data_IF_483821294785
#
_entry.id   IF_483821294785
#
_cell.length_a   1.000
_cell.length_b   1.000
_cell.length_c   1.000
_cell.angle_alpha   90.00
_cell.angle_beta   90.00
_cell.angle_gamma   90.00
#
_symmetry.space_group_name_H-M   'P 1'
#
loop_
_entity.id
_entity.type
_entity.pdbx_description
1 polymer ?
#
# COMPACT_ATOMS: atom_id res chain seq x y z
N UNK A 1 0.60 -0.01 -15.51
CA UNK A 1 1.73 -0.99 -16.19
C UNK A 1 3.44 -0.72 -15.41
N UNK A 2 3.55 0.05 -16.00
CA UNK A 2 5.24 0.75 -15.63
C UNK A 2 5.18 0.71 -14.24
N UNK A 3 4.68 0.90 -13.27
CA UNK A 3 4.77 1.30 -12.24
C UNK A 3 4.71 -0.57 -11.32
N UNK A 4 4.31 -1.26 -12.62
CA UNK A 4 3.74 -2.64 -11.74
C UNK A 4 5.30 -3.15 -12.58
N UNK A 5 6.09 -2.64 -12.76
CA UNK A 5 7.28 -3.41 -13.51
C UNK A 5 8.50 -2.67 -12.30
N UNK A 6 8.19 -1.61 -11.86
CA UNK A 6 9.04 -1.05 -10.87
C UNK A 6 8.89 -1.72 -9.76
N UNK A 7 7.81 -2.09 -9.51
CA UNK A 7 7.50 -2.42 -8.36
C UNK A 7 8.25 -4.33 -8.35
N UNK A 8 8.14 -4.79 -9.31
CA UNK A 8 8.84 -6.24 -9.51
C UNK A 8 10.37 -5.80 -9.26
N UNK A 9 10.93 -4.69 -10.27
CA UNK A 9 12.26 -4.14 -10.08
C UNK A 9 13.07 -4.27 -8.37
N UNK A 10 11.95 -4.03 -7.35
CA UNK A 10 12.28 -4.30 -6.23
C UNK A 10 12.31 -5.27 -5.51
N UNK A 11 12.28 -6.19 -5.71
CA UNK A 11 12.40 -7.62 -5.34
C UNK A 11 13.69 -8.16 -5.13
N UNK A 12 14.62 -7.51 -5.85
CA UNK A 12 16.35 -7.79 -5.66
C UNK A 12 16.88 -7.41 -4.37
N UNK A 13 17.27 -8.28 -3.59
CA UNK A 13 17.58 -8.72 -2.43
C UNK A 13 16.59 -8.17 -1.29
N UNK A 14 15.66 -7.50 -1.43
CA UNK A 14 14.65 -7.62 -0.31
C UNK A 14 13.81 -8.51 -0.03
N UNK A 15 13.83 -9.51 -0.98
CA UNK A 15 12.94 -10.84 -0.51
C UNK A 15 14.12 -12.40 -0.77
N UNK A 16 13.60 -13.21 -0.50
CA UNK A 16 14.09 -14.72 -0.62
C UNK A 16 12.95 -15.51 -0.23
N UNK A 17 11.89 -15.01 -0.25
CA UNK A 17 10.44 -16.15 -0.56
C UNK A 17 10.31 -16.73 -2.05
N UNK A 18 10.49 -17.87 -2.10
CA UNK A 18 10.80 -17.96 -3.75
C UNK A 18 9.45 -17.79 -4.48
N UNK A 19 7.84 -18.07 -3.77
CA UNK A 19 6.81 -17.83 -4.57
C UNK A 19 6.53 -16.69 -4.76
N UNK A 20 7.49 -15.69 -3.95
CA UNK A 20 6.97 -13.85 -4.31
C UNK A 20 8.19 -13.84 -5.64
N UNK A 21 9.25 -14.08 -5.30
CA UNK A 21 10.26 -13.89 -6.81
C UNK A 21 9.46 -14.84 -8.17
N UNK A 22 9.18 -15.64 -7.81
CA UNK A 22 8.50 -16.58 -9.08
C UNK A 22 7.15 -15.40 -9.40
N UNK A 23 6.40 -15.00 -9.16
CA UNK A 23 5.40 -14.31 -9.07
C UNK A 23 5.53 -12.59 -9.94
N UNK A 24 7.16 -12.35 -9.19
CA UNK A 24 7.03 -11.14 -9.86
C UNK A 24 7.78 -11.16 -11.23
N UNK A 25 8.84 -12.42 -11.24
CA UNK A 25 9.02 -12.62 -12.80
C UNK A 25 7.32 -13.27 -13.88
N UNK A 26 7.38 -13.78 -13.38
CA UNK A 26 5.46 -13.74 -14.02
C UNK A 26 4.79 -12.24 -14.09
N UNK A 27 4.58 -11.55 -13.45
CA UNK A 27 4.21 -9.84 -13.60
C UNK A 27 5.13 -9.25 -14.30
N UNK A 28 6.43 -9.27 -14.71
CA UNK A 28 7.05 -8.62 -15.11
C UNK A 28 6.89 -9.19 -17.10
N UNK A 29 7.12 -10.36 -17.10
CA UNK A 29 6.54 -10.84 -18.62
C UNK A 29 4.95 -10.49 -18.84
N UNK A 30 4.26 -9.95 -18.03
CA UNK A 30 2.51 -9.89 -18.69
C UNK A 30 2.67 -8.34 -18.67
N UNK A 31 3.49 -8.09 -17.75
CA UNK A 31 2.97 -6.32 -17.96
C UNK A 31 4.35 -5.74 -19.00
N UNK A 32 5.11 -6.07 -19.55
CA UNK A 32 6.17 -5.99 -20.81
C UNK A 32 5.59 -6.29 -21.75
N UNK A 33 4.70 -7.40 -21.88
CA UNK A 33 3.52 -8.24 -23.45
C UNK A 33 2.44 -6.65 -23.30
N UNK A 34 1.87 -6.51 -22.21
CA UNK A 34 0.90 -5.51 -22.18
C UNK A 34 1.19 -3.82 -22.66
N UNK A 35 2.03 -3.47 -22.04
CA UNK A 35 3.03 -2.53 -22.76
C UNK A 35 3.21 -2.15 -24.00
N UNK A 36 3.77 -3.57 -24.36
CA UNK A 36 4.17 -3.61 -26.06
C UNK A 36 2.95 -3.69 -26.62
N UNK A 37 1.81 -4.38 -26.25
CA UNK A 37 0.51 -4.08 -27.04
C UNK A 37 0.05 -2.60 -27.14
N UNK A 38 -0.12 -2.35 -25.79
CA UNK A 38 -0.74 -0.72 -25.78
C UNK A 38 0.07 0.72 -26.57
N UNK A 39 1.55 0.31 -26.93
CA UNK A 39 2.36 1.03 -27.27
C UNK A 39 2.17 0.86 -29.11
N UNK A 40 1.76 -0.70 -29.55
CA UNK A 40 1.68 -0.58 -30.87
C UNK A 40 0.29 -0.29 -31.40
N UNK A 41 -0.73 -0.05 -30.27
CA UNK A 41 -1.78 0.24 -30.67
C UNK A 41 -2.09 1.54 -30.82
N UNK A 42 -0.82 2.75 -30.23
CA UNK A 42 -0.91 3.69 -30.11
C UNK A 42 -0.59 4.36 -31.20
N UNK A 43 0.93 3.39 -31.48
CA UNK A 43 1.64 3.98 -32.97
C UNK A 43 0.61 3.68 -34.06
N UNK A 44 0.09 2.62 -34.18
CA UNK A 44 -0.97 2.28 -35.70
C UNK A 44 -1.91 3.43 -35.92
N UNK A 45 -2.20 4.20 -34.44
CA UNK A 45 -3.14 5.63 -34.81
C UNK A 45 -1.75 6.64 -35.07
N UNK A 46 -0.63 6.31 -34.46
CA UNK A 46 -0.24 7.80 -35.00
C UNK A 46 -0.15 8.96 -33.74
N UNK A 47 -0.47 7.91 -32.58
CA UNK A 47 -0.78 8.98 -30.88
C UNK A 47 0.81 8.43 -30.55
N UNK A 48 1.32 9.49 -29.23
CA UNK A 48 2.08 9.41 -28.66
C UNK A 48 2.54 8.33 -27.74
N UNK A 49 3.74 7.56 -28.09
CA UNK A 49 3.92 6.44 -27.15
C UNK A 49 5.06 6.12 -26.14
N UNK A 50 5.40 7.94 -26.12
CA UNK A 50 6.52 8.30 -25.18
C UNK A 50 5.81 9.13 -23.92
N UNK A 51 6.18 8.94 -22.58
CA UNK A 51 5.62 9.76 -21.46
C UNK A 51 6.31 11.03 -21.26
N UNK A 52 7.51 11.32 -22.00
CA UNK A 52 8.17 12.83 -22.31
C UNK A 52 7.55 13.39 -23.30
N UNK A 53 6.27 12.84 -24.88
CA UNK A 53 5.45 13.37 -25.39
C UNK A 53 4.51 13.95 -24.58
N UNK A 54 3.84 13.28 -23.55
CA UNK A 54 2.43 13.98 -22.76
C UNK A 54 2.52 15.17 -22.05
N UNK A 55 3.89 15.81 -21.59
CA UNK A 55 4.55 16.42 -20.69
C UNK A 55 4.30 18.02 -21.22
N UNK A 56 4.04 17.95 -22.59
CA UNK A 56 3.88 19.45 -23.74
C UNK A 56 2.87 19.82 -23.40
N UNK A 57 1.40 19.28 -22.52
CA UNK A 57 0.36 19.79 -22.88
C UNK A 57 -0.51 20.27 -21.66
N UNK A 58 0.10 20.48 -20.41
CA UNK A 58 -0.50 20.47 -19.33
C UNK A 58 0.13 22.01 -18.93
N UNK A 59 -0.28 23.48 -19.29
CA UNK A 59 -0.10 24.63 -19.07
C UNK A 59 -2.03 24.80 -18.87
N UNK A 60 -1.83 25.39 -17.77
CA UNK A 60 -3.79 26.11 -17.40
C UNK A 60 -4.49 25.85 -17.09
N UNK A 61 -4.58 25.63 -15.74
CA UNK A 61 -6.06 26.41 -15.46
C UNK A 61 -5.80 26.44 -13.42
N UNK A 62 -5.48 27.83 -12.92
CA UNK A 62 -5.82 27.86 -11.69
C UNK A 62 -7.42 27.98 -11.78
N UNK A 63 -7.46 27.81 -10.41
CA UNK A 63 -8.96 28.28 -9.91
C UNK A 63 -9.05 28.05 -8.26
N UNK A 64 -9.18 29.39 -7.71
CA UNK A 64 -9.37 29.30 -6.06
C UNK A 64 -10.53 29.06 -5.79
N UNK A 65 -10.93 28.06 -4.72
CA UNK A 65 -11.79 28.07 -4.22
C UNK A 65 -11.40 27.64 -2.80
N UNK A 66 -11.15 28.41 -1.05
CA UNK A 66 -10.79 27.85 -0.24
C UNK A 66 -11.80 27.13 0.52
N UNK A 67 -11.93 25.99 0.89
CA UNK A 67 -12.54 25.27 1.53
C UNK A 67 -11.56 24.55 2.76
N UNK A 68 -11.81 24.56 4.12
CA UNK A 68 -10.98 23.89 5.43
C UNK A 68 -11.38 22.55 4.80
N UNK A 69 -10.28 21.33 4.33
CA UNK A 69 -9.35 20.43 4.11
C UNK A 69 -8.59 20.19 5.31
N UNK A 70 -8.80 19.33 5.93
CA UNK A 70 -7.11 18.38 6.02
C UNK A 70 -6.46 17.93 4.71
N UNK A 71 -5.39 18.73 5.11
CA UNK A 71 -4.42 18.47 4.31
C UNK A 71 -3.99 16.73 4.17
N UNK A 72 -4.18 16.15 3.42
CA UNK A 72 -3.70 14.96 3.13
C UNK A 72 -2.08 15.41 2.45
N UNK A 73 -1.56 15.04 2.94
CA UNK A 73 0.38 14.76 2.32
C UNK A 73 0.39 14.29 0.72
N UNK A 74 0.93 15.46 0.19
CA UNK A 74 1.08 15.13 -1.34
C UNK A 74 1.45 13.82 -1.66
N UNK A 75 2.43 13.15 -0.76
CA UNK A 75 2.99 11.73 -0.97
C UNK A 75 2.03 10.99 -0.75
N UNK A 76 0.52 11.30 -0.12
CA UNK A 76 -0.58 9.97 0.01
C UNK A 76 -1.74 10.35 -1.02
N UNK A 77 -1.13 10.95 -2.36
CA UNK A 77 -2.15 10.78 -3.18
C UNK A 77 -1.79 10.01 -4.54
N UNK A 78 -2.31 9.07 -4.70
CA UNK A 78 -1.95 8.23 -5.91
C UNK A 78 -2.26 9.48 -7.21
N UNK A 79 -1.53 8.84 -8.70
CA UNK A 79 -1.60 9.70 -9.90
C UNK A 79 -2.93 9.34 -10.26
N UNK A 80 -3.34 7.80 -10.47
CA UNK A 80 -4.25 7.37 -10.85
C UNK A 80 -4.79 6.21 -9.54
N UNK A 81 -6.13 6.06 -9.90
CA UNK A 81 -6.60 5.13 -9.14
C UNK A 81 -6.13 3.39 -9.45
N UNK A 82 -5.91 2.99 -8.33
CA UNK A 82 -4.97 1.55 -8.68
C UNK A 82 -3.54 1.74 -8.84
N UNK A 83 -3.05 3.25 -8.72
CA UNK A 83 -1.45 3.58 -8.08
C UNK A 83 -1.12 3.50 -7.00
N UNK A 84 -0.25 2.91 -6.48
CA UNK A 84 0.70 2.75 -5.69
C UNK A 84 0.81 4.83 -4.94
N UNK A 85 0.60 5.19 -4.36
CA UNK A 85 1.28 6.68 -3.93
C UNK A 85 2.79 6.41 -3.60
N UNK A 86 3.05 7.73 -4.02
CA UNK A 86 4.74 8.21 -3.44
C UNK A 86 5.07 7.69 -2.18
N UNK A 87 4.21 7.56 -0.90
CA UNK A 87 4.22 7.35 0.02
C UNK A 87 4.50 6.08 0.37
N UNK A 88 3.34 5.08 -0.61
CA UNK A 88 3.48 3.99 -0.56
C UNK A 88 4.72 3.21 -1.06
N UNK A 89 4.75 3.75 -2.40
CA UNK A 89 6.66 3.38 -2.84
C UNK A 89 7.58 3.16 -2.10
N UNK A 90 7.76 4.69 -1.04
CA UNK A 90 8.27 4.65 -0.41
C UNK A 90 8.43 3.42 1.08
N UNK A 91 7.61 2.97 1.28
CA UNK A 91 7.32 2.13 2.48
C UNK A 91 7.99 0.85 1.83
N UNK A 92 7.43 0.69 0.59
CA UNK A 92 7.66 -0.63 -0.38
C UNK A 92 9.31 -1.20 -0.37
N UNK A 93 10.01 0.62 -1.07
CA UNK A 93 11.48 0.65 -1.33
C UNK A 93 11.96 0.17 0.76
N UNK A 94 12.19 0.64 1.32
CA UNK A 94 12.20 0.23 2.78
C UNK A 94 11.73 -0.73 3.20
N UNK A 95 11.60 -1.62 2.81
CA UNK A 95 10.76 -2.60 3.16
C UNK A 95 11.64 -3.79 3.20
N UNK A 96 11.92 -4.91 3.66
CA UNK A 96 12.72 -6.45 3.39
C UNK A 96 12.14 -7.77 4.32
N UNK A 97 12.54 -8.75 3.61
CA UNK A 97 11.62 -10.12 4.16
C UNK A 97 10.20 -9.80 3.95
N UNK A 98 9.81 -10.69 5.10
CA UNK A 98 8.38 -10.62 5.12
C UNK A 98 7.30 -9.52 4.66
N UNK A 99 7.94 -8.42 5.07
CA UNK A 99 7.07 -7.14 5.42
C UNK A 99 7.25 -6.73 3.84
N UNK A 100 8.47 -6.76 3.16
CA UNK A 100 8.44 -6.23 1.88
C UNK A 100 7.31 -7.49 1.10
N UNK A 101 7.67 -8.52 1.48
CA UNK A 101 6.45 -9.86 0.66
C UNK A 101 5.12 -9.32 0.79
N UNK A 102 4.96 -8.80 1.97
CA UNK A 102 3.22 -8.08 2.49
C UNK A 102 2.84 -7.25 1.65
N UNK A 103 3.99 -6.09 1.89
CA UNK A 103 3.28 -5.06 1.34
C UNK A 103 3.96 -4.93 -0.69
N UNK A 104 4.23 -5.77 -1.65
CA UNK A 104 4.34 -5.98 -2.32
C UNK A 104 3.21 -6.94 -2.62
N UNK A 105 2.42 -7.86 -2.53
CA UNK A 105 1.60 -8.66 -2.45
C UNK A 105 0.25 -7.73 -2.33
N UNK A 106 -0.11 -6.82 -1.57
CA UNK A 106 -1.15 -5.91 -1.18
C UNK A 106 -1.19 -4.89 -2.62
N UNK A 107 0.31 -4.44 -2.27
CA UNK A 107 0.40 -3.19 -3.30
C UNK A 107 0.22 -3.57 -4.94
N UNK A 108 0.74 -4.70 -5.53
CA UNK A 108 0.24 -5.26 -6.54
C UNK A 108 -0.95 -5.88 -6.71
N UNK A 109 -1.89 -6.46 -6.23
CA UNK A 109 -3.13 -6.86 -6.04
C UNK A 109 -4.02 -5.28 -6.07
N UNK A 110 -3.53 -4.33 -5.49
CA UNK A 110 -4.38 -3.13 -5.34
C UNK A 110 -4.48 -2.60 -6.97
N UNK A 111 -2.91 -2.73 -7.70
CA UNK A 111 -2.49 -2.54 -8.69
C UNK A 111 -3.35 -2.73 -9.94
N UNK A 112 -3.31 -4.34 -9.60
CA UNK A 112 -4.14 -5.20 -10.63
C UNK A 112 -5.76 -4.65 -11.05
N UNK A 113 -6.23 -4.63 -9.54
CA UNK A 113 -7.62 -4.70 -9.15
C UNK A 113 -8.00 -3.22 -10.26
N UNK A 114 -7.31 -1.68 -10.00
CA UNK A 114 -7.39 -0.57 -10.59
C UNK A 114 -7.20 -0.73 -12.02
N UNK A 115 -6.57 -2.21 -12.88
CA UNK A 115 -6.28 -2.01 -14.31
C UNK A 115 -7.55 -2.80 -14.84
N UNK A 116 -8.19 -3.68 -13.81
CA UNK A 116 -9.64 -4.53 -14.04
C UNK A 116 -10.54 -3.29 -14.03
N UNK A 117 -10.48 -2.78 -12.55
CA UNK A 117 -11.30 -1.37 -12.81
C UNK A 117 -11.89 -0.44 -13.93
N UNK A 118 -10.23 -0.19 -14.71
CA UNK A 118 -10.02 0.62 -15.58
C UNK A 118 -10.55 0.15 -17.47
N UNK A 119 -10.37 -1.35 -16.89
CA UNK A 119 -11.19 -1.77 -18.51
C UNK A 119 -12.74 -2.28 -18.02
N UNK A 120 -13.50 -2.31 -16.89
CA UNK A 120 -14.85 -2.55 -16.76
C UNK A 120 -15.51 -0.93 -17.56
N UNK A 121 -14.76 0.45 -16.67
CA UNK A 121 -14.63 1.56 -16.76
C UNK A 121 -14.72 1.85 -18.84
N UNK A 122 -13.84 1.76 -19.80
CA UNK A 122 -13.99 1.43 -20.80
C UNK A 122 -14.85 0.95 -21.42
N UNK A 123 -15.22 -0.28 -20.92
CA UNK A 123 -16.11 -0.96 -21.90
C UNK A 123 -17.55 -0.51 -21.57
N UNK A 124 -17.60 0.71 -20.76
CA UNK A 124 -19.18 1.31 -20.61
C UNK A 124 -19.02 2.05 -21.90
N UNK A 125 -17.98 2.40 -22.76
CA UNK A 125 -17.99 3.27 -23.75
C UNK A 125 -18.65 2.11 -25.03
N UNK A 126 -19.75 3.13 -26.01
CA UNK A 126 -20.16 2.35 -27.04
C UNK A 126 -18.98 2.12 -27.83
N UNK A 127 -18.49 1.31 -28.81
CA UNK A 127 -17.32 0.70 -29.41
C UNK A 127 -16.24 1.05 -28.88
N UNK A 128 -15.95 0.96 -28.18
CA UNK A 128 -14.34 1.08 -27.05
C UNK A 128 -13.91 -0.48 -27.21
N UNK A 129 -14.38 -1.43 -27.29
CA UNK A 129 -13.93 -3.03 -27.35
C UNK A 129 -13.98 -3.49 -28.88
N UNK A 130 -14.78 -2.48 -30.01
CA UNK A 130 -15.00 -3.32 -31.41
C UNK A 130 -13.46 -2.67 -32.59
N UNK A 131 -12.73 -2.91 -31.81
CA UNK A 131 -11.04 -2.75 -32.20
C UNK A 131 -10.11 -4.47 -32.09
N UNK A 132 -10.43 -4.93 -33.21
CA UNK A 132 -9.70 -5.82 -32.58
C UNK A 132 -8.45 -6.25 -31.72
N UNK A 133 -7.58 -4.81 -31.90
CA UNK A 133 -6.13 -5.12 -31.25
C UNK A 133 -7.00 -4.40 -29.38
N UNK A 134 -7.68 -3.66 -29.62
CA UNK A 134 -8.16 -3.48 -27.93
C UNK A 134 -8.90 -4.53 -27.56
N UNK A 135 -9.93 -5.38 -28.41
CA UNK A 135 -10.65 -6.57 -27.85
C UNK A 135 -10.01 -7.51 -27.07
N UNK A 136 -8.39 -7.99 -27.80
CA UNK A 136 -7.44 -9.05 -27.52
C UNK A 136 -6.88 -8.34 -26.19
N UNK A 137 -6.58 -7.24 -26.21
CA UNK A 137 -5.23 -6.11 -25.25
C UNK A 137 -6.24 -6.39 -23.99
N UNK A 138 -7.80 -6.09 -23.84
CA UNK A 138 -8.45 -6.51 -22.48
C UNK A 138 -8.85 -7.65 -22.03
N UNK A 139 -8.92 -8.50 -23.15
CA UNK A 139 -8.70 -9.99 -23.15
C UNK A 139 -7.94 -10.44 -22.29
N UNK A 140 -6.43 -9.80 -22.77
CA UNK A 140 -5.00 -10.24 -21.97
C UNK A 140 -5.24 -9.88 -20.38
N UNK A 141 -5.46 -8.55 -20.33
CA UNK A 141 -5.42 -7.79 -18.99
C UNK A 141 -6.54 -8.19 -18.33
N UNK A 142 -7.41 -9.04 -18.82
CA UNK A 142 -8.50 -9.35 -17.44
C UNK A 142 -7.82 -11.01 -17.26
N UNK A 143 -7.39 -11.94 -18.30
CA UNK A 143 -7.28 -12.93 -18.02
C UNK A 143 -6.28 -12.70 -17.08
N UNK A 144 -4.94 -12.51 -17.57
CA UNK A 144 -3.72 -12.47 -17.14
C UNK A 144 -3.78 -12.03 -15.42
N UNK A 145 -4.52 -10.69 -15.14
CA UNK A 145 -4.28 -9.67 -14.24
C UNK A 145 -5.10 -11.09 -12.64
N UNK A 146 -6.36 -11.10 -13.48
CA UNK A 146 -7.53 -11.66 -12.39
C UNK A 146 -7.04 -12.77 -11.97
N UNK A 147 -6.16 -13.83 -12.66
CA UNK A 147 -5.29 -15.25 -12.39
C UNK A 147 -4.06 -14.58 -11.21
N UNK A 148 -3.58 -13.85 -11.43
CA UNK A 148 -2.29 -12.84 -10.56
C UNK A 148 -2.94 -12.26 -9.36
N UNK A 149 -3.95 -11.82 -9.36
CA UNK A 149 -4.66 -11.41 -7.66
C UNK A 149 -4.62 -12.49 -6.92
N UNK A 150 -5.55 -13.87 -7.88
CA UNK A 150 -5.84 -14.97 -7.60
C UNK A 150 -4.86 -15.75 -6.42
N UNK A 151 -3.49 -15.76 -6.76
CA UNK A 151 -2.18 -15.86 -7.02
C UNK A 151 -1.55 -15.66 -5.52
N UNK A 152 -2.03 -14.13 -5.87
CA UNK A 152 -1.34 -12.98 -4.78
C UNK A 152 -1.53 -13.78 -3.46
N UNK A 153 -3.36 -13.29 -3.69
CA UNK A 153 -4.10 -13.49 -2.44
C UNK A 153 -4.03 -14.66 -1.60
N UNK A 154 -3.41 -15.85 -2.59
CA UNK A 154 -3.44 -16.79 -1.85
C UNK A 154 -2.01 -16.91 -0.86
N UNK A 155 -0.97 -16.42 -1.45
CA UNK A 155 0.39 -15.94 -0.97
C UNK A 155 0.04 -15.42 0.26
N UNK A 156 -0.63 -14.43 -0.09
CA UNK A 156 -1.05 -13.52 1.22
C UNK A 156 -1.31 -13.71 2.60
N UNK A 157 -2.42 -14.60 2.40
CA UNK A 157 -2.91 -15.33 3.17
C UNK A 157 -1.89 -16.75 4.02
N UNK A 158 -1.19 -17.11 3.32
CA UNK A 158 0.10 -17.64 3.55
C UNK A 158 0.99 -17.64 4.70
N UNK A 159 1.53 -16.23 3.95
CA UNK A 159 2.51 -14.94 5.08
C UNK A 159 2.05 -14.91 6.62
N UNK A 160 3.00 -15.29 7.51
CA UNK A 160 2.79 -15.30 8.71
C UNK A 160 2.45 -13.42 8.79
N UNK A 161 1.47 -13.33 10.44
CA UNK A 161 0.59 -12.15 10.38
C UNK A 161 1.85 -10.97 10.52
N UNK A 162 1.67 -10.03 10.25
CA UNK A 162 2.36 -8.57 10.86
C UNK A 162 2.82 -8.69 12.12
N UNK A 163 4.25 -8.71 12.44
CA UNK A 163 4.58 -8.24 13.72
C UNK A 163 4.11 -7.29 14.24
N UNK A 164 2.97 -7.27 14.93
CA UNK A 164 2.09 -5.36 15.63
C UNK A 164 3.78 -5.51 16.61
N UNK A 165 4.37 -3.99 16.12
CA UNK A 165 5.12 -3.22 16.78
C UNK A 165 5.11 -4.12 18.56
N UNK A 166 6.19 -4.51 18.49
CA UNK A 166 6.55 -4.72 20.15
C UNK A 166 7.16 -2.91 20.54
N UNK A 167 6.42 -2.22 20.50
CA UNK A 167 6.82 -1.12 21.64
C UNK A 167 7.81 -2.01 22.66
N UNK A 168 9.27 -1.33 22.80
CA UNK A 168 9.81 -1.69 23.44
C UNK A 168 9.52 -0.48 24.91
N UNK A 169 8.76 -1.01 25.97
CA UNK A 169 8.06 -0.60 26.98
C UNK A 169 9.77 -1.16 27.54
N UNK A 170 10.89 -0.11 27.69
CA UNK A 170 12.17 0.22 28.54
C UNK A 170 11.69 0.60 29.93
N UNK A 171 10.91 0.22 30.97
CA UNK A 171 10.57 0.71 32.31
C UNK A 171 12.25 0.54 32.71
N UNK A 172 12.97 0.96 32.93
CA UNK A 172 14.21 1.65 33.37
C UNK A 172 13.53 1.77 34.87
N UNK A 173 13.59 0.86 35.93
CA UNK A 173 12.92 1.19 36.95
C UNK A 173 14.58 1.34 37.94
N UNK A 174 15.05 2.70 38.04
CA UNK A 174 15.73 3.20 39.05
C UNK A 174 15.36 3.28 39.89
N UNK A 175 15.68 2.61 41.05
CA UNK A 175 15.69 2.02 42.25
C UNK A 175 16.66 3.34 42.69
N UNK A 176 16.17 4.42 43.39
CA UNK A 176 16.98 5.55 43.83
C UNK A 176 16.19 5.14 45.36
N UNK A 177 16.96 4.07 46.21
CA UNK A 177 17.42 4.39 48.05
C UNK A 177 17.39 5.82 48.75
N UNK A 178 16.30 6.18 49.37
CA UNK A 178 17.19 7.30 50.14
C UNK A 178 16.32 6.31 52.01
N UNK A 179 18.00 6.47 52.64
CA UNK A 179 17.53 6.06 54.25
C UNK A 179 17.43 7.83 54.45
N UNK A 180 16.62 7.33 55.42
CA UNK A 180 16.28 8.11 56.44
C UNK A 180 16.21 7.54 58.26
N UNK A 181 16.74 7.63 58.59
CA UNK A 181 16.33 7.90 60.31
C UNK A 181 15.87 9.28 61.05
N UNK A 182 14.64 8.92 61.71
CA UNK A 182 14.44 10.12 62.57
C UNK A 182 13.18 9.43 63.55
N UNK A 183 13.69 8.97 64.88
CA UNK A 183 13.08 9.06 66.26
C UNK A 183 11.86 9.52 66.18
N UNK A 184 10.74 8.88 67.00
CA UNK A 184 9.76 8.81 68.08
C UNK A 184 9.47 10.18 68.54
N UNK A 185 8.28 10.70 69.23
CA UNK A 185 7.57 9.63 70.24
C UNK A 185 6.01 9.46 69.91
N UNK A 186 5.68 8.31 71.23
CA UNK A 186 4.16 8.58 71.14
C UNK A 186 3.50 9.74 72.16
N UNK A 187 2.25 9.99 71.97
CA UNK A 187 1.15 9.97 72.42
C UNK A 187 -0.29 9.33 72.10
N UNK A 188 -0.77 9.27 73.31
CA UNK A 188 -2.00 8.47 73.73
C UNK A 188 -3.02 9.35 73.52
N UNK A 189 -4.28 8.42 73.30
CA UNK A 189 -5.57 8.84 73.72
C UNK A 189 -6.95 8.56 72.70
N UNK A 190 -7.45 8.39 72.96
CA UNK A 190 -8.79 8.04 73.75
C UNK A 190 -10.35 7.82 72.72
N UNK A 191 -10.63 6.92 72.50
CA UNK A 191 -12.46 6.44 72.39
C UNK A 191 -13.30 7.34 71.76
N UNK A 192 -14.09 6.44 71.37
CA UNK A 192 -15.76 6.42 71.58
C UNK A 192 -16.79 6.10 70.22
N UNK A 193 -17.41 5.38 70.60
CA UNK A 193 -18.53 4.48 70.57
C UNK A 193 -19.46 5.38 69.19
N UNK A 194 -19.81 4.95 68.60
CA UNK A 194 -21.43 4.65 68.62
C UNK A 194 -22.41 3.79 67.08
N UNK A 195 -22.32 2.69 67.06
CA UNK A 195 -24.11 2.36 66.51
C UNK A 195 -24.67 3.26 65.89
N UNK A 196 -25.12 2.45 64.80
CA UNK A 196 -26.51 2.14 64.48
C UNK A 196 -26.42 1.78 62.83
N UNK A 197 -26.56 0.65 62.43
CA UNK A 197 -28.13 -0.25 62.14
C UNK A 197 -29.31 0.18 61.44
N UNK A 198 -29.86 0.15 60.44
CA UNK A 198 -30.90 -0.36 59.62
C UNK A 198 -30.25 -0.21 58.39
N UNK A 199 -31.22 -1.17 57.34
CA UNK A 199 -31.98 -2.38 56.98
C UNK A 199 -31.42 -2.66 55.45
#
# INVERSE_FOLDING_TARGET
>A
HQQAVDMVALLEGRTTHPGVIAMGARIARSQDDEIAMMREWLMVRGEAVDADDLHDHHHHHGGHSGHDHHHADPGDIAVMPGMLSPNQMAALEAAEGTEFDRLFLEGMIYHHQGALDMVDELLTHPGAAEDVMMSEFVGHVVADQAAEILRMQSMLSDLPPAEEGRSHDHHDHHHHGHDHHGDHPRDDSNAHHHHHDHR
#
